data_IF_143372304109
#
_entry.id   IF_143372304109
#
_cell.length_a   1.000
_cell.length_b   1.000
_cell.length_c   1.000
_cell.angle_alpha   90.00
_cell.angle_beta   90.00
_cell.angle_gamma   90.00
#
_symmetry.space_group_name_H-M   'P 1'
#
loop_
_entity.id
_entity.type
_entity.pdbx_description
1 polymer ?
#
# COMPACT_ATOMS: atom_id res chain seq x y z
N UNK A 1 -24.12 -7.59 -3.43
CA UNK A 1 -23.23 -8.47 -3.78
C UNK A 1 -23.56 -9.96 -2.89
N UNK A 2 -23.56 -11.08 -3.75
CA UNK A 2 -23.47 -12.30 -2.66
C UNK A 2 -22.61 -12.82 -2.23
N UNK A 3 -22.62 -13.81 -1.32
CA UNK A 3 -21.80 -14.19 -0.43
C UNK A 3 -20.81 -15.26 -1.32
N UNK A 4 -21.11 -15.77 -2.59
CA UNK A 4 -20.05 -16.54 -3.31
C UNK A 4 -19.14 -15.78 -4.52
N UNK A 5 -19.90 -14.51 -4.64
CA UNK A 5 -19.24 -13.42 -5.34
C UNK A 5 -17.77 -12.60 -4.49
N UNK A 6 -18.19 -12.54 -3.39
CA UNK A 6 -17.64 -11.93 -1.78
C UNK A 6 -16.10 -12.66 -2.39
N UNK A 7 -16.65 -14.15 -1.65
CA UNK A 7 -15.46 -15.02 -1.84
C UNK A 7 -14.28 -15.59 -3.21
N UNK A 8 -14.99 -15.07 -4.16
CA UNK A 8 -14.21 -15.93 -5.52
C UNK A 8 -13.53 -13.94 -5.80
N UNK A 9 -13.87 -12.91 -5.32
CA UNK A 9 -12.94 -11.75 -5.47
C UNK A 9 -11.55 -11.98 -4.28
N UNK A 10 -12.42 -12.37 -3.24
CA UNK A 10 -10.85 -12.66 -2.40
C UNK A 10 -9.80 -13.13 -3.02
N UNK A 11 -10.24 -14.49 -3.05
CA UNK A 11 -9.31 -15.11 -3.85
C UNK A 11 -8.42 -14.73 -4.80
N UNK A 12 -9.27 -14.45 -5.87
CA UNK A 12 -8.75 -13.38 -7.01
C UNK A 12 -7.43 -12.44 -6.46
N UNK A 13 -8.08 -11.54 -5.19
CA UNK A 13 -7.23 -10.29 -5.05
C UNK A 13 -6.05 -11.13 -4.30
N UNK A 14 -6.42 -12.03 -3.41
CA UNK A 14 -5.25 -12.96 -2.60
C UNK A 14 -4.09 -13.19 -3.81
N UNK A 15 -4.39 -13.42 -4.59
CA UNK A 15 -3.53 -13.98 -5.71
C UNK A 15 -2.58 -13.36 -6.32
N UNK A 16 -3.06 -12.42 -6.79
CA UNK A 16 -2.55 -10.91 -7.36
C UNK A 16 -1.88 -10.61 -6.05
N UNK A 17 -1.89 -10.53 -5.10
CA UNK A 17 -1.10 -9.45 -3.82
C UNK A 17 0.26 -10.82 -4.04
N UNK A 18 -0.12 -11.82 -3.34
CA UNK A 18 0.74 -13.09 -3.24
C UNK A 18 1.83 -13.02 -4.46
N UNK A 19 1.60 -13.00 -5.61
CA UNK A 19 2.37 -12.68 -7.12
C UNK A 19 3.10 -11.20 -6.77
N UNK A 20 2.61 -10.23 -6.14
CA UNK A 20 3.06 -8.88 -5.99
C UNK A 20 4.74 -9.19 -5.29
N UNK A 21 3.79 -9.88 -3.57
CA UNK A 21 4.68 -9.84 -2.21
C UNK A 21 6.06 -10.91 -2.72
N UNK A 22 5.77 -11.85 -4.09
CA UNK A 22 6.98 -12.57 -4.47
C UNK A 22 7.63 -11.49 -5.57
N UNK A 23 7.43 -10.72 -5.95
CA UNK A 23 8.16 -9.96 -7.05
C UNK A 23 8.83 -8.70 -6.03
N UNK A 24 8.62 -8.65 -4.98
CA UNK A 24 9.17 -7.65 -4.06
C UNK A 24 10.54 -8.44 -3.04
N UNK A 25 9.82 -9.08 -2.37
CA UNK A 25 10.73 -10.00 -0.89
C UNK A 25 11.22 -11.04 -1.37
N UNK A 26 10.89 -11.57 -2.54
CA UNK A 26 11.28 -13.15 -2.89
C UNK A 26 10.57 -13.87 -3.02
N UNK A 27 10.38 -15.06 -3.76
CA UNK A 27 9.87 -16.46 -3.96
C UNK A 27 9.82 -17.28 -1.62
N UNK A 28 11.11 -17.07 -1.98
CA UNK A 28 11.60 -18.04 -0.75
C UNK A 28 11.16 -17.33 0.73
N UNK A 29 11.31 -16.08 0.48
CA UNK A 29 10.94 -15.49 1.86
C UNK A 29 9.46 -15.26 1.84
N UNK A 30 8.54 -15.66 0.72
CA UNK A 30 6.99 -15.63 1.13
C UNK A 30 6.60 -16.69 1.15
N UNK A 31 7.03 -17.50 0.55
CA UNK A 31 6.84 -19.48 1.52
C UNK A 31 7.51 -19.65 2.73
N UNK A 32 8.67 -19.08 3.13
CA UNK A 32 8.64 -19.12 4.39
C UNK A 32 7.94 -18.56 5.45
N UNK A 33 7.52 -17.21 5.12
CA UNK A 33 6.38 -16.53 5.73
C UNK A 33 4.77 -17.19 5.99
N UNK A 34 4.71 -17.69 4.61
CA UNK A 34 3.49 -18.45 4.16
C UNK A 34 3.80 -19.87 5.11
N UNK A 35 4.73 -20.59 5.43
CA UNK A 35 4.78 -21.39 5.96
C UNK A 35 4.85 -21.31 7.34
N UNK A 36 5.55 -20.12 7.92
CA UNK A 36 5.42 -20.05 9.37
C UNK A 36 4.37 -18.82 10.02
N UNK A 37 3.84 -18.77 9.68
CA UNK A 37 2.60 -17.58 9.69
C UNK A 37 0.79 -18.42 9.50
N UNK A 38 0.99 -19.92 8.74
CA UNK A 38 0.14 -20.64 8.64
C UNK A 38 -0.71 -21.30 9.72
N UNK A 39 -1.04 -20.63 10.72
CA UNK A 39 -1.90 -21.43 11.57
C UNK A 39 -2.88 -20.83 10.99
N UNK A 40 -4.24 -21.64 10.76
CA UNK A 40 -5.72 -21.39 10.59
C UNK A 40 -6.46 -20.09 10.76
N UNK A 41 -5.93 -20.01 12.20
CA UNK A 41 -6.03 -18.62 12.65
C UNK A 41 -5.24 -17.17 11.75
N UNK A 42 -4.19 -17.54 11.93
CA UNK A 42 -3.29 -16.31 11.03
C UNK A 42 -3.36 -16.39 9.52
N UNK A 43 -3.99 -16.96 8.53
CA UNK A 43 -3.58 -16.90 7.86
C UNK A 43 -4.89 -15.79 7.24
N UNK A 44 -5.86 -15.42 8.39
CA UNK A 44 -6.87 -14.18 7.48
C UNK A 44 -6.16 -13.09 7.99
N UNK A 45 -5.36 -13.44 8.76
CA UNK A 45 -4.07 -11.83 9.14
C UNK A 45 -2.94 -11.97 7.86
N UNK A 46 -2.61 -12.98 7.16
CA UNK A 46 -1.98 -13.08 5.71
C UNK A 46 -2.69 -12.75 4.62
N UNK A 47 -4.04 -12.61 4.35
CA UNK A 47 -4.93 -12.20 3.21
C UNK A 47 -5.22 -10.77 3.46
N UNK A 48 -5.48 -10.05 5.01
CA UNK A 48 -5.05 -9.13 4.88
C UNK A 48 -4.44 -8.29 4.80
N UNK A 49 -3.36 -8.87 5.18
CA UNK A 49 -1.63 -7.86 4.85
C UNK A 49 -1.29 -8.11 3.46
N UNK A 50 -2.01 -9.10 2.04
CA UNK A 50 -1.48 -9.22 0.95
C UNK A 50 -2.64 -8.78 0.10
N UNK A 51 -3.93 -8.48 0.57
CA UNK A 51 -4.85 -8.22 -0.13
C UNK A 51 -4.68 -5.88 0.00
N UNK A 52 -5.49 -5.61 -0.42
CA UNK A 52 -5.50 -4.48 -0.83
C UNK A 52 -5.33 -2.97 0.51
N UNK A 53 -3.93 -2.70 0.63
CA UNK A 53 -3.38 -1.70 1.24
C UNK A 53 -4.45 -0.70 2.64
N UNK A 54 -3.75 -1.59 4.11
CA UNK A 54 -4.07 -0.75 4.91
C UNK A 54 -3.38 0.48 5.43
N UNK A 55 -3.13 0.95 4.34
CA UNK A 55 -2.09 2.29 4.44
C UNK A 55 -2.69 3.03 5.41
N UNK A 56 -3.61 3.38 5.50
CA UNK A 56 -4.73 4.34 6.66
C UNK A 56 -4.24 3.60 7.98
N UNK A 57 -4.51 2.45 8.10
CA UNK A 57 -4.12 2.24 10.17
C UNK A 57 -2.48 1.91 10.26
N UNK A 58 -1.71 1.65 9.17
CA UNK A 58 -0.33 2.27 9.15
C UNK A 58 -0.12 3.35 9.79
N UNK A 59 -0.17 5.01 9.14
CA UNK A 59 -0.21 6.15 9.00
C UNK A 59 -0.96 6.19 11.09
N UNK A 60 -2.18 5.89 11.24
CA UNK A 60 -2.44 5.94 12.52
C UNK A 60 -1.72 5.14 13.82
N UNK A 61 -1.30 3.77 13.11
CA UNK A 61 0.26 3.87 14.16
C UNK A 61 1.42 4.40 14.30
N UNK A 62 1.27 5.12 13.54
CA UNK A 62 2.55 5.63 12.92
C UNK A 62 3.80 4.71 12.81
N UNK A 63 3.19 3.46 12.01
CA UNK A 63 4.36 2.66 11.67
C UNK A 63 5.01 3.18 10.05
N UNK A 64 6.11 4.02 10.39
CA UNK A 64 6.27 4.45 8.67
C UNK A 64 7.07 3.90 8.05
N UNK A 65 7.85 2.39 8.59
CA UNK A 65 9.00 1.81 7.93
C UNK A 65 8.08 0.92 6.88
N UNK A 66 7.02 0.53 7.87
CA UNK A 66 5.74 -0.67 7.09
C UNK A 66 4.87 -0.03 6.35
N UNK A 67 4.80 1.03 6.90
CA UNK A 67 3.45 2.37 5.28
C UNK A 67 4.70 2.55 4.36
N UNK A 68 5.82 2.64 4.31
CA UNK A 68 6.80 2.87 3.20
C UNK A 68 6.40 1.41 2.31
N UNK A 69 6.87 0.11 2.80
CA UNK A 69 6.46 -1.01 2.50
C UNK A 69 5.58 -1.46 1.58
N UNK A 70 4.12 -1.04 2.27
CA UNK A 70 2.54 -1.03 1.90
C UNK A 70 2.31 0.06 0.95
N UNK A 71 3.33 1.49 0.59
CA UNK A 71 2.98 1.90 -0.40
C UNK A 71 3.59 1.26 -1.95
N UNK A 72 4.83 0.74 -1.79
CA UNK A 72 5.59 -0.22 -2.78
C UNK A 72 4.00 -1.25 -3.24
N UNK A 73 3.80 -1.81 -2.57
CA UNK A 73 2.76 -2.72 -2.28
C UNK A 73 1.47 -1.98 -3.16
N UNK A 74 0.57 -1.39 -2.41
CA UNK A 74 -0.49 -0.48 -3.31
C UNK A 74 -0.21 -0.59 -4.26
N UNK A 75 0.46 0.56 -4.96
CA UNK A 75 0.93 0.84 -6.43
C UNK A 75 1.41 -0.49 -6.85
N UNK A 76 1.51 -1.54 -6.88
CA UNK A 76 1.59 -2.70 -7.41
C UNK A 76 0.47 -3.50 -7.84
N UNK A 77 -0.11 -3.29 -6.30
CA UNK A 77 -2.07 -4.14 -6.59
C UNK A 77 -3.14 -2.74 -6.93
N UNK A 78 -2.53 -1.60 -7.46
CA UNK A 78 -2.96 -1.03 -8.70
C UNK A 78 -3.91 0.26 -8.44
N UNK A 79 -3.20 0.66 -6.96
CA UNK A 79 -3.95 1.83 -6.45
C UNK A 79 -2.77 2.87 -7.06
N UNK A 80 -4.05 3.88 -7.48
CA UNK A 80 -2.84 5.56 -8.21
C UNK A 80 -2.39 5.74 -7.24
N UNK A 81 -1.53 7.37 -7.27
CA UNK A 81 -0.89 7.75 -6.01
C UNK A 81 -1.83 8.97 -5.73
N UNK A 82 -3.19 9.42 -6.66
CA UNK A 82 -3.90 9.92 -6.25
C UNK A 82 -4.76 9.02 -5.12
N UNK A 83 -5.40 8.18 -5.39
CA UNK A 83 -5.98 7.23 -3.76
C UNK A 83 -4.80 7.43 -3.11
N UNK A 84 -3.85 7.15 -2.99
CA UNK A 84 -2.53 7.13 -2.01
C UNK A 84 -2.53 8.70 -1.46
N UNK A 85 -2.65 9.15 -1.91
CA UNK A 85 -2.87 10.78 -1.54
C UNK A 85 -4.23 11.22 -0.72
N UNK A 86 -5.33 10.97 -1.41
CA UNK A 86 -6.67 11.14 -0.86
C UNK A 86 -6.91 9.96 0.88
N UNK A 87 -6.30 9.22 0.75
CA UNK A 87 -5.79 8.32 1.98
C UNK A 87 -5.04 8.38 2.78
N UNK A 88 -4.07 9.58 2.71
CA UNK A 88 -3.23 10.15 3.48
C UNK A 88 -4.28 11.26 4.17
N UNK A 89 -4.43 12.64 2.85
CA UNK A 89 -5.45 13.47 3.56
C UNK A 89 -6.25 13.37 4.10
N UNK A 90 -7.58 11.94 4.48
CA UNK A 90 -8.44 11.59 5.25
C UNK A 90 -7.66 11.80 6.66
N UNK A 91 -6.53 10.74 6.39
CA UNK A 91 -5.69 10.49 7.94
C UNK A 91 -4.72 11.37 8.53
N UNK A 92 -5.31 12.82 7.46
CA UNK A 92 -4.62 13.88 8.16
C UNK A 92 -5.80 14.28 8.89
N UNK A 93 -7.28 14.51 8.74
CA UNK A 93 -7.96 14.78 9.20
C UNK A 93 -8.48 14.21 10.85
N UNK A 94 -8.58 12.84 10.99
CA UNK A 94 -8.71 11.84 11.49
C UNK A 94 -7.78 11.37 12.81
N UNK A 95 -6.45 11.39 12.07
CA UNK A 95 -4.95 11.28 13.12
C UNK A 95 -4.55 12.05 13.60
N UNK A 96 -4.83 13.47 12.59
CA UNK A 96 -4.35 14.59 12.97
C UNK A 96 -3.09 15.12 11.77
N UNK A 97 -3.05 16.51 12.16
CA UNK A 97 -1.69 16.88 10.77
C UNK A 97 -0.60 16.71 11.02
N UNK A 98 -0.15 16.00 12.40
CA UNK A 98 1.03 15.79 12.24
C UNK A 98 2.14 14.38 11.56
N UNK A 99 0.37 13.24 11.63
CA UNK A 99 0.67 11.78 11.57
C UNK A 99 0.13 12.28 9.58
N UNK A 100 -0.72 13.36 8.73
CA UNK A 100 -0.75 13.42 7.73
C UNK A 100 0.95 13.96 7.16
N UNK A 101 1.46 14.96 8.06
CA UNK A 101 2.71 15.84 7.20
C UNK A 101 3.85 14.38 7.28
N UNK A 102 3.99 13.71 8.13
CA UNK A 102 4.63 12.38 8.47
C UNK A 102 4.36 11.06 6.76
N UNK A 103 3.52 11.06 7.28
CA UNK A 103 2.91 10.20 6.02
C UNK A 103 3.07 10.77 4.44
N UNK A 104 2.90 12.07 4.35
CA UNK A 104 3.23 12.42 3.28
C UNK A 104 4.83 12.52 2.28
N UNK A 105 5.60 12.34 3.38
CA UNK A 105 6.55 12.45 3.31
C UNK A 105 7.42 11.17 3.00
N UNK A 106 7.15 10.16 3.79
CA UNK A 106 6.94 9.06 3.58
C UNK A 106 7.01 8.49 2.47
N UNK A 107 5.60 8.89 2.24
CA UNK A 107 5.23 8.20 0.83
C UNK A 107 5.88 8.81 -0.45
N UNK A 108 6.29 10.53 -0.84
CA UNK A 108 6.95 10.85 -1.33
C UNK A 108 8.46 10.47 -1.87
N UNK A 109 8.92 10.04 -0.64
CA UNK A 109 10.39 9.78 -0.69
C UNK A 109 10.36 7.90 -1.23
N UNK A 110 9.47 7.58 -0.74
CA UNK A 110 9.30 5.95 -1.83
C UNK A 110 8.78 5.78 -2.90
N UNK A 111 7.86 7.04 -3.70
CA UNK A 111 7.84 7.16 -5.17
C UNK A 111 8.67 7.62 -5.49
N UNK A 112 9.62 8.31 -4.91
CA UNK A 112 11.16 8.59 -5.86
C UNK A 112 11.88 7.56 -5.90
N UNK A 113 11.63 7.13 -4.95
CA UNK A 113 12.77 6.41 -5.38
C UNK A 113 12.00 4.82 -6.15
N UNK A 114 11.05 4.58 -6.10
CA UNK A 114 10.23 3.75 -7.16
C UNK A 114 10.69 4.31 -8.28
N UNK A 115 10.34 5.61 -9.00
CA UNK A 115 11.08 6.45 -10.22
C UNK A 115 12.11 5.55 -10.70
N UNK A 116 12.76 6.79 -9.57
CA UNK A 116 14.67 6.60 -9.81
C UNK A 116 14.93 4.93 -10.29
N UNK A 117 14.46 3.90 -9.17
CA UNK A 117 14.13 2.62 -10.53
C UNK A 117 13.57 2.20 -11.41
N UNK A 118 12.62 3.00 -11.83
CA UNK A 118 11.82 2.72 -13.00
C UNK A 118 10.71 1.62 -12.78
N UNK A 119 10.56 1.32 -11.32
CA UNK A 119 9.29 0.56 -11.29
C UNK A 119 8.05 1.06 -10.95
N UNK A 120 8.04 2.59 -11.54
CA UNK A 120 7.04 3.48 -11.42
C UNK A 120 6.98 4.59 -11.87
N UNK A 121 6.02 5.12 -12.80
CA UNK A 121 5.93 6.31 -13.84
C UNK A 121 5.08 7.46 -13.26
N UNK A 122 5.42 8.38 -13.20
CA UNK A 122 4.47 9.58 -12.10
C UNK A 122 3.16 9.85 -13.02
N UNK A 123 1.96 9.40 -12.19
CA UNK A 123 0.82 9.81 -12.47
C UNK A 123 -0.04 10.79 -12.41
N UNK A 124 0.36 11.48 -12.13
CA UNK A 124 -0.16 13.35 -11.22
C UNK A 124 -0.15 13.74 -12.52
N UNK A 125 -1.20 14.15 -13.38
CA UNK A 125 -1.01 15.38 -13.81
C UNK A 125 -2.07 16.58 -13.25
N UNK A 126 -2.83 16.55 -12.31
CA UNK A 126 -2.97 17.61 -11.63
C UNK A 126 -2.75 18.03 -10.33
N UNK A 127 -1.85 18.64 -10.40
CA UNK A 127 -1.29 19.51 -9.23
C UNK A 127 -2.49 20.53 -8.86
N UNK A 128 -2.60 20.77 -7.70
CA UNK A 128 -3.61 21.91 -7.01
C UNK A 128 -3.36 22.92 -7.85
N UNK A 129 -4.86 23.73 -7.96
CA UNK A 129 -4.61 24.83 -8.45
C UNK A 129 -3.28 25.98 -8.14
N UNK A 130 -3.17 25.59 -6.97
CA UNK A 130 -2.62 26.46 -6.20
C UNK A 130 -1.02 26.11 -6.24
N UNK A 131 -0.70 24.90 -6.52
CA UNK A 131 0.71 24.71 -7.02
C UNK A 131 1.41 25.35 -8.13
N UNK A 132 2.25 25.85 -7.98
CA UNK A 132 3.34 25.99 -8.98
C UNK A 132 4.83 25.41 -8.71
N UNK A 133 5.21 25.33 -9.39
CA UNK A 133 6.30 24.72 -9.87
C UNK A 133 7.21 25.69 -9.04
N UNK A 134 8.10 26.04 -8.38
CA UNK A 134 9.58 26.64 -8.36
C UNK A 134 10.07 25.98 -9.51
N UNK A 135 10.46 27.62 -10.30
CA UNK A 135 11.69 27.29 -11.31
C UNK A 135 13.19 26.90 -10.36
#
# INVERSE_FOLDING_TARGET
>A
MTSENSKKLRAELFEAGLQNRREVVGEAYVETAMRNGSSEFAYAQQELITDKSDIGMLIALKSWAEFGIHIRGAIRNGLTELEIREAILQATVYCGAPAGVQAMKVADEVLKDMIDKGEHQRQMAEVSPNYKKQA
#
